data_IF_209418049943
#
_entry.id   IF_209418049943
#
_cell.length_a   1.000
_cell.length_b   1.000
_cell.length_c   1.000
_cell.angle_alpha   90.00
_cell.angle_beta   90.00
_cell.angle_gamma   90.00
#
_symmetry.space_group_name_H-M   'P 1'
#
loop_
_entity.id
_entity.type
_entity.pdbx_description
1 polymer ?
#
# COMPACT_ATOMS: atom_id res chain seq x y z
N UNK A 1 15.96 3.80 5.17
CA UNK A 1 14.82 3.60 3.86
C UNK A 1 14.55 2.53 3.47
N UNK A 2 13.44 1.69 3.35
CA UNK A 2 13.53 0.33 3.79
C UNK A 2 12.18 0.38 2.35
N UNK A 3 11.82 -0.75 0.72
CA UNK A 3 11.14 -0.45 0.27
C UNK A 3 10.03 -1.88 0.33
N UNK A 4 9.23 -1.82 0.51
CA UNK A 4 7.93 -2.79 0.68
C UNK A 4 7.35 -2.92 -0.34
N UNK A 5 6.81 -4.12 -0.81
CA UNK A 5 5.82 -4.79 -2.06
C UNK A 5 4.42 -5.05 -1.12
N UNK A 6 3.57 -5.37 -2.00
CA UNK A 6 2.41 -5.88 -1.43
C UNK A 6 1.41 -6.05 -2.39
N UNK A 7 1.11 -7.68 -2.94
CA UNK A 7 0.18 -7.94 -3.45
C UNK A 7 -1.53 -7.63 -3.01
N UNK A 8 -2.34 -6.34 -3.59
CA UNK A 8 -3.49 -5.83 -3.35
C UNK A 8 -4.51 -6.47 -3.99
N UNK A 9 -5.96 -6.36 -3.49
CA UNK A 9 -7.26 -6.27 -4.14
C UNK A 9 -7.79 -4.71 -4.78
N UNK A 10 -6.92 -4.10 -4.93
CA UNK A 10 -7.03 -2.14 -5.44
C UNK A 10 -6.97 -2.54 -6.96
N UNK A 11 -8.54 -2.57 -7.22
CA UNK A 11 -8.40 -2.62 -9.17
C UNK A 11 -9.32 -1.63 -9.86
N UNK A 12 -9.32 -0.69 -9.23
CA UNK A 12 -9.64 0.44 -9.94
C UNK A 12 -9.28 1.96 -9.05
N UNK A 13 -9.81 3.15 -10.18
CA UNK A 13 -9.11 4.54 -9.94
C UNK A 13 -9.86 4.68 -8.88
N UNK A 14 -11.25 4.62 -8.31
CA UNK A 14 -11.98 4.84 -7.31
C UNK A 14 -11.83 4.26 -6.48
N UNK A 15 -10.86 2.50 -6.23
CA UNK A 15 -10.72 2.07 -5.55
C UNK A 15 -8.95 2.52 -4.45
N UNK A 16 -8.33 3.07 -5.43
CA UNK A 16 -7.46 3.84 -5.50
C UNK A 16 -7.29 5.26 -4.46
N UNK A 17 -8.41 5.85 -5.09
CA UNK A 17 -8.67 7.05 -4.02
C UNK A 17 -9.36 6.75 -3.18
N UNK A 18 -10.19 5.74 -3.01
CA UNK A 18 -10.35 5.46 -1.44
C UNK A 18 -9.05 5.01 -0.61
N UNK A 19 -8.23 4.15 -1.10
CA UNK A 19 -6.57 4.11 -0.22
C UNK A 19 -6.06 5.07 -0.13
N UNK A 20 -5.86 5.90 -0.99
CA UNK A 20 -5.22 7.18 -0.74
C UNK A 20 -4.89 7.83 0.34
N UNK A 21 -5.77 8.54 1.00
CA UNK A 21 -5.69 8.96 2.28
C UNK A 21 -5.48 8.38 3.46
N UNK A 22 -5.77 7.24 3.47
CA UNK A 22 -4.79 6.37 4.50
C UNK A 22 -3.67 6.05 4.14
N UNK A 23 -2.92 6.12 3.51
CA UNK A 23 -1.42 5.53 2.85
C UNK A 23 -0.96 7.23 3.05
N UNK A 24 -1.24 8.06 2.63
CA UNK A 24 -0.61 9.62 2.72
C UNK A 24 -0.70 9.95 4.04
N UNK A 25 -1.53 9.62 5.41
CA UNK A 25 -2.17 9.78 6.43
C UNK A 25 -0.81 9.13 7.20
N UNK A 26 -0.27 8.17 6.83
CA UNK A 26 1.06 7.30 7.46
C UNK A 26 1.94 8.38 7.51
N UNK A 27 2.63 8.35 8.94
CA UNK A 27 4.30 9.22 9.04
C UNK A 27 4.89 7.99 8.96
N UNK A 28 6.07 8.60 8.05
CA UNK A 28 7.58 7.91 7.43
C UNK A 28 6.96 6.99 6.23
N UNK A 29 5.93 6.88 5.50
CA UNK A 29 5.82 6.74 4.54
C UNK A 29 6.26 7.84 3.81
N UNK A 30 7.39 7.55 2.66
CA UNK A 30 8.04 8.97 1.64
C UNK A 30 7.10 8.84 0.49
N UNK A 31 6.62 7.68 -0.24
CA UNK A 31 6.16 7.21 -1.59
C UNK A 31 5.49 6.13 -1.33
N UNK A 32 4.50 6.21 -2.37
CA UNK A 32 3.86 4.81 -2.74
C UNK A 32 3.39 4.50 -3.96
N UNK A 33 3.22 3.77 -4.50
CA UNK A 33 2.57 3.50 -5.63
C UNK A 33 1.31 1.80 -5.90
N UNK A 34 0.64 1.84 -6.72
CA UNK A 34 0.12 0.66 -6.97
C UNK A 34 -0.25 0.44 -8.53
N UNK A 35 0.36 -1.01 -9.13
CA UNK A 35 0.70 -0.35 -10.30
C UNK A 35 -0.83 -1.13 -10.64
N UNK A 36 -2.06 -0.67 -11.15
CA UNK A 36 -3.14 -0.86 -11.35
C UNK A 36 -2.86 -2.32 -12.86
N UNK A 37 -2.19 -1.93 -13.23
CA UNK A 37 -1.41 -3.03 -14.61
C UNK A 37 -1.55 -4.71 -14.46
N UNK A 38 -0.44 -4.55 -13.69
CA UNK A 38 -0.47 -5.53 -13.15
C UNK A 38 -1.35 -6.74 -12.10
N UNK A 39 -1.67 -7.79 -12.77
CA UNK A 39 -2.44 -8.48 -12.24
C UNK A 39 -2.77 -8.92 -10.70
N UNK A 40 -1.61 -8.71 -9.98
CA UNK A 40 -1.21 -8.97 -9.03
C UNK A 40 -1.90 -7.71 -7.98
N UNK A 41 -1.94 -6.22 -8.73
CA UNK A 41 -1.99 -5.26 -8.09
C UNK A 41 -0.89 -4.91 -6.88
N UNK A 42 0.26 -4.69 -7.31
CA UNK A 42 1.55 -4.42 -6.50
C UNK A 42 1.71 -3.54 -6.37
N UNK A 43 0.95 -3.05 -4.48
CA UNK A 43 1.67 -1.12 -3.96
C UNK A 43 3.20 -1.74 -3.48
N UNK A 44 3.75 -0.86 -4.05
CA UNK A 44 5.22 -0.26 -3.64
C UNK A 44 5.39 0.95 -2.71
N UNK A 45 5.98 0.52 -1.58
CA UNK A 45 6.08 1.44 -0.37
C UNK A 45 7.36 1.80 -0.34
N UNK A 46 8.10 3.06 -0.60
CA UNK A 46 9.26 3.28 0.40
C UNK A 46 8.91 4.33 1.50
N UNK A 47 9.37 3.44 2.83
CA UNK A 47 9.52 4.41 3.99
C UNK A 47 10.04 4.26 4.73
N UNK A 48 10.64 5.27 5.81
CA UNK A 48 11.63 5.26 7.27
C UNK A 48 11.04 4.31 8.20
N UNK A 49 11.43 3.53 9.00
CA UNK A 49 11.31 3.48 10.25
C UNK A 49 9.78 2.60 10.61
N UNK A 50 9.15 1.96 9.49
CA UNK A 50 7.93 1.60 8.98
C UNK A 50 7.69 -0.19 8.88
N UNK A 51 6.67 -1.06 9.90
CA UNK A 51 6.99 -2.26 9.29
C UNK A 51 6.13 -2.57 8.74
N UNK A 52 6.33 -3.50 8.26
CA UNK A 52 5.14 -4.26 7.35
C UNK A 52 3.87 -4.84 7.54
N UNK A 53 3.58 -4.32 9.18
CA UNK A 53 2.22 -4.85 9.83
C UNK A 53 1.64 -3.74 10.12
N UNK A 54 2.49 -2.20 10.11
CA UNK A 54 2.01 -1.39 10.15
C UNK A 54 1.00 -0.87 8.64
N UNK A 55 1.83 -1.17 7.77
CA UNK A 55 1.52 -0.97 6.24
C UNK A 55 0.23 -1.70 5.84
N UNK A 56 -0.01 -3.37 6.59
CA UNK A 56 -1.04 -4.03 5.95
C UNK A 56 -2.03 -3.64 6.99
N UNK A 57 -2.15 -2.81 8.57
CA UNK A 57 -2.82 -2.38 8.83
C UNK A 57 -3.60 -1.33 8.52
N UNK A 58 -3.10 -0.66 7.85
CA UNK A 58 -2.85 0.89 7.31
C UNK A 58 -4.39 0.58 6.02
N UNK A 59 -3.76 -0.67 4.82
CA UNK A 59 -4.66 -1.29 4.15
C UNK A 59 -6.06 -1.73 4.61
N UNK A 60 -5.60 -2.50 5.73
CA UNK A 60 -7.54 -2.92 6.34
C UNK A 60 -8.16 -1.83 6.85
N UNK A 61 -7.71 -0.94 7.54
CA UNK A 61 -8.33 -0.12 7.59
C UNK A 61 -8.68 1.07 6.76
N UNK A 62 -8.00 1.16 4.90
CA UNK A 62 -8.89 1.38 3.67
C UNK A 62 -10.13 0.48 3.05
N UNK A 63 -9.99 -1.00 3.66
CA UNK A 63 -10.81 -1.67 3.16
C UNK A 63 -9.88 -2.77 1.97
N UNK A 64 -8.90 -2.84 2.30
CA UNK A 64 -8.15 -3.67 1.27
C UNK A 64 -7.10 -4.80 1.95
N UNK A 65 -6.61 -5.81 1.17
CA UNK A 65 -5.76 -6.56 1.45
C UNK A 65 -4.65 -6.49 0.95
N UNK A 66 -3.43 -6.33 2.32
CA UNK A 66 -2.11 -6.49 1.93
C UNK A 66 -1.30 -7.63 2.09
N UNK A 67 -0.95 -8.92 1.04
CA UNK A 67 -0.23 -9.58 1.11
C UNK A 67 1.45 -9.05 0.80
N UNK A 68 2.67 -9.60 2.37
CA UNK A 68 4.11 -8.63 1.77
C UNK A 68 4.59 -9.75 0.30
N UNK A 69 5.32 -9.21 -0.46
CA UNK A 69 5.89 -9.81 -1.70
C UNK A 69 7.02 -9.72 -1.73
N UNK A 70 7.90 -10.34 -1.95
CA UNK A 70 9.30 -10.02 -1.86
C UNK A 70 10.16 -9.34 -3.26
#
# INVERSE_FOLDING_TARGET
>A
MDTMQFKTNINCGGCLAKAKPFLDEVEGIEKWEVDLQSEDRILTVEACELSVEEIKDTLQKAGFSGEQVD
#
